data_IF_868220618139
#
_entry.id   IF_868220618139
#
_cell.length_a   1.000
_cell.length_b   1.000
_cell.length_c   1.000
_cell.angle_alpha   90.00
_cell.angle_beta   90.00
_cell.angle_gamma   90.00
#
_symmetry.space_group_name_H-M   'P 1'
#
loop_
_entity.id
_entity.type
_entity.pdbx_description
1 polymer ?
#
# COMPACT_ATOMS: atom_id res chain seq x y z
N UNK A 1 10.54 45.06 -0.29
CA UNK A 1 10.25 45.05 -2.33
C UNK A 1 9.71 46.66 -2.33
N UNK A 2 10.35 47.43 -2.37
CA UNK A 2 9.23 48.97 -2.80
C UNK A 2 8.80 48.92 -4.15
N UNK A 3 7.54 48.92 -4.37
CA UNK A 3 6.95 48.76 -5.91
C UNK A 3 7.58 50.01 -6.64
N UNK A 4 8.75 49.55 -7.26
CA UNK A 4 9.56 50.37 -8.57
C UNK A 4 8.81 49.87 -9.74
N UNK A 5 8.23 51.11 -10.61
CA UNK A 5 7.59 51.16 -11.50
C UNK A 5 7.53 49.63 -12.64
N UNK A 6 7.04 49.12 -12.69
CA UNK A 6 7.15 47.82 -14.09
C UNK A 6 5.50 47.01 -14.09
N UNK A 7 4.66 47.49 -13.58
CA UNK A 7 3.58 46.77 -13.54
C UNK A 7 2.59 46.76 -15.00
N UNK A 8 2.90 47.92 -15.90
CA UNK A 8 2.48 47.97 -17.19
C UNK A 8 2.83 47.19 -18.45
N UNK A 9 3.79 46.35 -17.76
CA UNK A 9 4.06 44.89 -18.96
C UNK A 9 3.27 43.44 -18.66
N UNK A 10 2.87 43.95 -17.51
CA UNK A 10 2.08 42.66 -17.37
C UNK A 10 0.88 42.58 -17.18
N UNK A 11 0.26 42.06 -18.62
CA UNK A 11 -1.15 41.77 -18.83
C UNK A 11 -2.43 41.46 -17.84
N UNK A 12 -1.95 42.05 -16.94
CA UNK A 12 -3.22 41.26 -15.45
C UNK A 12 -3.23 42.51 -15.07
N UNK A 13 -4.88 43.11 -14.23
CA UNK A 13 -5.60 43.76 -13.85
C UNK A 13 -5.12 43.98 -12.63
N UNK A 14 -5.16 45.33 -11.93
CA UNK A 14 -4.90 46.33 -11.21
C UNK A 14 -5.21 45.39 -10.20
N UNK A 15 -6.31 44.78 -9.71
CA UNK A 15 -6.95 44.31 -8.91
C UNK A 15 -6.64 43.46 -8.68
N UNK A 16 -5.68 42.32 -9.25
CA UNK A 16 -4.96 40.94 -9.04
C UNK A 16 -4.01 41.42 -7.64
N UNK A 17 -2.90 42.43 -8.52
CA UNK A 17 -1.52 42.97 -7.97
C UNK A 17 -2.13 43.10 -6.65
N UNK A 18 -2.91 43.98 -6.24
CA UNK A 18 -3.72 44.61 -5.00
C UNK A 18 -4.16 43.39 -3.82
N UNK A 19 -4.46 42.47 -4.41
CA UNK A 19 -4.99 41.23 -3.68
C UNK A 19 -4.06 40.18 -3.02
N UNK A 20 -3.18 40.34 -4.49
CA UNK A 20 -1.96 39.79 -4.20
C UNK A 20 -0.71 40.17 -2.97
N UNK A 21 -0.55 42.12 -3.20
CA UNK A 21 0.12 42.31 -2.34
C UNK A 21 -0.19 42.17 -1.12
N UNK A 22 -1.82 42.24 -0.75
CA UNK A 22 -2.12 42.02 0.40
C UNK A 22 -2.11 40.98 1.50
N UNK A 23 -2.40 39.85 0.27
CA UNK A 23 -2.33 38.23 0.89
C UNK A 23 -0.69 37.77 1.10
N UNK A 24 0.41 38.96 0.32
CA UNK A 24 1.91 38.69 0.55
C UNK A 24 2.24 39.38 2.02
N UNK A 25 1.60 40.19 2.18
CA UNK A 25 2.35 40.89 3.44
C UNK A 25 1.68 40.46 4.34
N UNK A 26 0.04 39.35 4.59
CA UNK A 26 0.40 38.83 6.00
C UNK A 26 0.29 37.12 5.73
N UNK A 27 0.88 36.71 4.91
CA UNK A 27 1.22 35.17 4.36
C UNK A 27 3.02 34.93 4.30
N UNK A 28 3.68 35.96 4.23
CA UNK A 28 4.95 36.05 3.45
C UNK A 28 5.33 34.63 2.63
N UNK A 29 3.62 34.68 1.56
CA UNK A 29 3.62 33.73 0.71
C UNK A 29 3.14 34.02 -0.47
N UNK A 30 2.90 33.97 -2.01
CA UNK A 30 2.84 34.14 -2.79
C UNK A 30 2.00 33.11 -3.27
N UNK A 31 2.04 31.60 -3.31
CA UNK A 31 1.47 30.77 -3.35
C UNK A 31 0.20 30.55 -3.26
N UNK A 32 -0.94 30.54 -4.15
CA UNK A 32 -2.28 30.34 -3.95
C UNK A 32 -2.59 29.00 -2.82
N UNK A 33 -3.77 29.23 -2.29
CA UNK A 33 -3.83 28.67 -1.41
C UNK A 33 -5.11 27.32 -2.28
N UNK A 34 -4.71 26.46 -1.42
CA UNK A 34 -5.17 25.21 -2.22
C UNK A 34 -6.83 24.95 -1.89
N UNK A 35 -7.89 25.49 -2.91
CA UNK A 35 -9.27 25.81 -2.94
C UNK A 35 -9.76 24.51 -1.81
N UNK A 36 -11.19 24.68 -1.40
CA UNK A 36 -12.08 23.75 -1.23
C UNK A 36 -12.50 22.83 -2.72
N UNK A 37 -12.50 21.80 -2.51
CA UNK A 37 -13.14 21.01 -3.57
C UNK A 37 -14.63 20.77 -3.24
N UNK A 38 -15.35 20.56 -4.14
CA UNK A 38 -16.51 19.88 -4.54
C UNK A 38 -16.48 18.55 -2.72
N UNK A 39 -17.75 18.61 -2.16
CA UNK A 39 -18.34 17.94 -1.09
C UNK A 39 -18.47 16.24 -1.73
N UNK A 40 -18.04 15.30 -0.99
CA UNK A 40 -17.45 13.94 -2.02
C UNK A 40 -18.64 13.42 -1.75
N UNK A 41 -19.57 12.27 -2.61
CA UNK A 41 -20.48 11.31 -2.47
C UNK A 41 -20.47 10.46 -1.67
N UNK A 42 -19.20 10.40 -1.55
CA UNK A 42 -18.58 9.01 0.06
C UNK A 42 -18.57 10.03 0.94
N UNK A 43 -19.29 8.90 2.42
CA UNK A 43 -19.12 9.72 3.57
C UNK A 43 -17.66 8.71 4.22
N UNK A 44 -17.18 9.67 4.99
CA UNK A 44 -16.17 8.68 6.11
C UNK A 44 -16.51 7.39 6.75
N UNK A 45 -17.35 6.83 6.48
CA UNK A 45 -18.08 5.77 7.71
C UNK A 45 -18.37 4.50 6.48
N UNK A 46 -18.90 5.19 5.06
CA UNK A 46 -18.90 4.01 4.00
C UNK A 46 -17.33 3.93 3.62
N UNK A 47 -16.75 5.59 3.59
CA UNK A 47 -15.33 4.79 3.38
C UNK A 47 -14.22 4.07 4.10
N UNK A 48 -14.73 3.72 5.14
CA UNK A 48 -13.69 2.65 6.13
C UNK A 48 -14.84 1.31 6.04
N UNK A 49 -16.09 1.31 5.68
CA UNK A 49 -16.34 -0.06 5.58
C UNK A 49 -16.04 -0.34 4.31
N UNK A 50 -16.31 -0.01 2.99
CA UNK A 50 -15.14 -0.26 1.38
C UNK A 50 -14.00 -0.68 2.11
N UNK A 51 -13.10 -0.42 3.08
CA UNK A 51 -11.61 -0.56 3.01
C UNK A 51 -11.73 -1.92 4.06
N UNK A 52 -12.79 -1.97 4.84
CA UNK A 52 -12.96 -3.34 5.44
C UNK A 52 -13.11 -4.85 4.93
N UNK A 53 -14.41 -3.97 3.98
CA UNK A 53 -14.33 -5.32 3.41
C UNK A 53 -13.82 -5.74 2.07
N UNK A 54 -12.88 -4.65 1.99
CA UNK A 54 -12.02 -5.00 0.49
C UNK A 54 -10.69 -5.72 0.92
N UNK A 55 -10.39 -6.00 2.10
CA UNK A 55 -9.62 -6.26 3.08
C UNK A 55 -9.86 -8.06 3.62
N UNK A 56 -11.32 -7.88 3.79
CA UNK A 56 -11.76 -9.25 4.37
C UNK A 56 -12.13 -10.26 3.38
N UNK A 57 -12.47 -9.68 2.30
CA UNK A 57 -13.08 -10.13 1.41
C UNK A 57 -12.53 -9.86 0.05
N UNK A 58 -11.11 -10.33 -0.49
CA UNK A 58 -10.27 -9.85 -1.13
C UNK A 58 -10.75 -10.45 -3.00
N UNK A 59 -11.43 -11.09 -2.71
CA UNK A 59 -12.32 -11.38 -4.15
C UNK A 59 -13.12 -10.21 -4.43
N UNK A 60 -13.80 -9.70 -3.58
CA UNK A 60 -14.98 -8.72 -4.32
C UNK A 60 -14.70 -7.68 -5.04
N UNK A 61 -14.81 -7.80 -6.05
CA UNK A 61 -15.15 -6.68 -7.23
C UNK A 61 -15.48 -5.26 -6.61
N UNK A 62 -15.05 -4.18 -7.21
CA UNK A 62 -15.03 -2.87 -7.14
C UNK A 62 -17.02 -2.70 -7.26
N UNK A 63 -17.63 -3.25 -8.58
CA UNK A 63 -18.86 -3.30 -8.84
C UNK A 63 -19.60 -4.16 -7.87
N UNK A 64 -19.64 -4.94 -7.10
CA UNK A 64 -20.14 -5.91 -6.06
C UNK A 64 -20.35 -4.56 -4.43
N UNK A 65 -19.11 -4.10 -4.53
CA UNK A 65 -18.72 -3.14 -3.44
C UNK A 65 -19.70 -1.71 -3.30
N UNK A 66 -19.83 -1.33 -4.83
CA UNK A 66 -20.41 -0.35 -5.10
C UNK A 66 -21.67 -0.75 -4.99
N UNK A 67 -22.65 -1.66 -5.58
CA UNK A 67 -23.67 -2.17 -5.46
C UNK A 67 -24.05 -2.41 -4.10
N UNK A 68 -23.12 -3.08 -2.71
CA UNK A 68 -23.41 -3.24 -1.16
C UNK A 68 -23.95 -1.99 -0.64
N UNK A 69 -22.51 -0.92 -1.04
CA UNK A 69 -22.90 -0.25 -0.25
C UNK A 69 -23.77 1.25 -0.66
N UNK A 70 -24.46 1.36 -2.33
CA UNK A 70 -25.52 1.71 -2.58
C UNK A 70 -26.55 1.41 -1.65
N UNK A 71 -26.68 0.25 -1.92
CA UNK A 71 -28.06 -0.38 -1.39
C UNK A 71 -27.91 0.07 0.08
N UNK A 72 -26.54 0.02 0.81
CA UNK A 72 -27.06 0.18 1.94
C UNK A 72 -26.68 1.92 2.74
N UNK A 73 -26.65 2.66 1.73
CA UNK A 73 -26.19 4.13 2.00
C UNK A 73 -27.87 5.08 1.15
N UNK A 74 -28.62 4.29 0.27
CA UNK A 74 -30.06 4.71 -0.24
C UNK A 74 -29.67 5.93 -1.25
N UNK A 75 -27.86 5.61 -1.88
CA UNK A 75 -27.77 6.34 -3.08
C UNK A 75 -27.20 5.68 -3.90
N UNK A 76 -27.17 5.64 -5.33
CA UNK A 76 -26.05 5.41 -6.21
C UNK A 76 -24.70 6.00 -6.11
N UNK A 77 -23.61 4.62 -5.91
CA UNK A 77 -22.40 5.15 -5.60
C UNK A 77 -21.45 4.39 -7.43
N UNK A 78 -21.32 4.96 -8.06
CA UNK A 78 -20.12 4.68 -8.99
C UNK A 78 -19.22 3.33 -8.74
N UNK A 79 -19.15 2.83 -9.50
CA UNK A 79 -17.85 2.38 -9.40
C UNK A 79 -16.44 2.95 -9.55
N UNK A 80 -16.22 3.51 -10.18
CA UNK A 80 -14.75 4.70 -10.35
C UNK A 80 -14.83 5.59 -8.87
N UNK A 81 -15.91 5.85 -8.00
CA UNK A 81 -16.03 6.37 -6.95
C UNK A 81 -15.48 5.47 -5.92
N UNK A 82 -15.81 4.08 -5.81
CA UNK A 82 -15.40 3.09 -4.86
C UNK A 82 -13.66 2.92 -5.26
N UNK A 83 -13.45 2.61 -6.88
CA UNK A 83 -11.60 2.38 -7.15
C UNK A 83 -11.02 3.34 -6.75
N UNK A 84 -11.38 4.41 -6.78
CA UNK A 84 -10.65 5.79 -6.42
C UNK A 84 -10.38 6.07 -5.14
N UNK A 85 -11.56 5.38 -3.67
CA UNK A 85 -11.41 5.05 -2.31
C UNK A 85 -10.49 4.00 -1.90
N UNK A 86 -10.62 3.32 -2.90
CA UNK A 86 -9.91 1.63 -2.79
C UNK A 86 -8.56 2.22 -2.85
N UNK A 87 -7.88 2.97 -3.91
CA UNK A 87 -6.42 3.48 -4.28
C UNK A 87 -6.10 4.51 -3.08
N UNK A 88 -6.72 5.27 -2.59
CA UNK A 88 -7.00 6.44 -1.82
C UNK A 88 -6.38 5.18 -0.26
N UNK A 89 -6.44 4.50 -0.22
CA UNK A 89 -6.67 3.19 0.60
C UNK A 89 -5.44 2.04 0.60
N UNK A 90 -4.62 2.64 -0.60
CA UNK A 90 -3.58 1.24 -1.00
C UNK A 90 -4.17 0.28 -1.35
N UNK A 91 -5.20 0.09 -1.68
CA UNK A 91 -5.46 -1.25 -2.06
C UNK A 91 -6.08 -1.22 -3.29
N UNK A 92 -5.19 -2.45 -4.02
CA UNK A 92 -4.77 -2.54 -5.91
C UNK A 92 -5.41 -4.00 -5.72
N UNK A 93 -5.69 -4.16 -7.68
CA UNK A 93 -5.77 -5.42 -7.79
C UNK A 93 -4.40 -5.84 -7.91
N UNK A 94 -4.85 -7.54 -7.48
CA UNK A 94 -3.66 -8.00 -7.55
C UNK A 94 -4.26 -9.62 -8.27
N UNK A 95 -3.23 -10.49 -8.82
CA UNK A 95 -3.30 -11.66 -8.93
C UNK A 95 -2.71 -12.67 -7.96
N UNK A 96 -3.62 -13.78 -7.80
CA UNK A 96 -3.53 -14.94 -6.56
C UNK A 96 -2.42 -15.01 -7.07
N UNK A 97 -1.32 -15.53 -6.30
CA UNK A 97 -0.18 -17.18 -6.36
C UNK A 97 -1.06 -18.22 -6.62
N UNK A 98 -0.44 -18.64 -7.25
CA UNK A 98 -0.93 -20.44 -7.56
C UNK A 98 -0.29 -21.28 -6.65
N UNK A 99 -0.60 -22.03 -5.73
CA UNK A 99 0.31 -22.73 -5.10
C UNK A 99 0.02 -24.06 -4.98
N UNK A 100 0.52 -25.13 -4.46
CA UNK A 100 0.10 -26.90 -4.72
C UNK A 100 -0.60 -26.68 -3.81
N UNK A 101 -1.48 -27.70 -3.50
CA UNK A 101 -2.55 -27.78 -2.36
C UNK A 101 -1.67 -28.67 -1.74
N UNK A 102 -1.48 -27.68 -0.60
CA UNK A 102 -0.58 -28.91 0.56
C UNK A 102 -2.03 -29.43 1.69
N UNK A 103 -2.24 -30.35 2.10
CA UNK A 103 -2.36 -30.98 3.52
C UNK A 103 -1.83 -30.41 4.37
N UNK A 104 -2.37 -30.55 5.78
CA UNK A 104 -2.29 -30.17 7.50
C UNK A 104 -1.14 -30.46 7.94
N UNK A 105 -1.11 -32.55 7.31
CA UNK A 105 -0.02 -32.97 7.85
C UNK A 105 1.64 -32.78 6.75
N UNK A 106 1.34 -32.24 6.03
CA UNK A 106 2.46 -31.62 5.11
C UNK A 106 3.79 -30.34 5.45
N UNK A 107 2.34 -29.16 5.80
CA UNK A 107 2.27 -28.07 6.42
C UNK A 107 3.10 -28.92 7.63
N UNK A 108 2.65 -28.96 8.35
CA UNK A 108 3.57 -29.21 10.04
C UNK A 108 4.50 -30.09 9.71
N UNK A 109 4.71 -31.01 9.01
CA UNK A 109 6.22 -31.92 8.67
C UNK A 109 6.91 -30.76 7.86
N UNK A 110 7.00 -29.99 7.20
CA UNK A 110 7.90 -29.08 6.51
C UNK A 110 8.16 -27.77 7.08
N UNK A 111 7.14 -27.34 8.30
CA UNK A 111 7.55 -26.38 9.16
C UNK A 111 8.75 -27.22 10.31
N UNK A 112 8.29 -27.98 10.19
CA UNK A 112 9.09 -29.22 11.67
C UNK A 112 10.53 -29.10 11.18
N UNK A 113 10.29 -29.38 10.02
CA UNK A 113 12.20 -29.93 8.85
C UNK A 113 12.75 -28.36 9.36
N UNK A 114 12.19 -27.71 9.00
CA UNK A 114 12.38 -25.83 8.61
C UNK A 114 12.66 -25.40 9.91
N UNK A 115 12.55 -26.01 11.08
CA UNK A 115 12.62 -25.42 12.52
C UNK A 115 14.22 -25.97 12.61
N UNK A 116 14.11 -27.52 12.48
CA UNK A 116 15.28 -28.23 12.87
C UNK A 116 16.45 -27.62 12.16
N UNK A 117 16.44 -27.49 10.71
CA UNK A 117 17.59 -26.91 9.65
C UNK A 117 18.10 -25.63 10.10
N UNK A 118 17.17 -24.92 10.48
CA UNK A 118 17.27 -23.79 10.80
C UNK A 118 18.27 -23.40 12.01
N UNK A 119 17.71 -24.42 13.19
CA UNK A 119 18.50 -24.85 14.37
C UNK A 119 20.19 -25.04 14.21
N UNK A 120 20.34 -25.94 12.91
CA UNK A 120 21.60 -25.94 12.79
C UNK A 120 22.29 -25.86 11.80
N UNK A 121 21.55 -24.84 11.40
CA UNK A 121 22.65 -23.75 10.28
C UNK A 121 23.48 -22.44 11.11
N UNK A 122 22.77 -22.48 12.44
CA UNK A 122 23.61 -21.19 13.52
C UNK A 122 24.87 -22.00 14.44
N UNK A 123 26.30 -21.84 14.02
CA UNK A 123 26.84 -21.52 14.72
C UNK A 123 27.95 -22.90 14.87
N UNK A 124 27.97 -23.81 14.85
CA UNK A 124 28.50 -24.64 15.75
C UNK A 124 28.26 -26.71 14.69
N UNK A 125 27.09 -26.75 13.98
CA UNK A 125 27.22 -28.06 13.43
C UNK A 125 27.49 -28.50 12.39
N UNK A 126 27.91 -27.38 11.43
CA UNK A 126 28.37 -27.88 10.27
C UNK A 126 29.96 -28.17 9.91
N UNK A 127 30.67 -27.66 10.50
CA UNK A 127 31.99 -28.26 11.02
C UNK A 127 31.96 -29.72 11.50
N UNK A 128 31.48 -30.01 12.82
CA UNK A 128 31.78 -31.61 12.74
C UNK A 128 30.77 -32.51 11.80
N UNK A 129 29.77 -32.07 11.30
CA UNK A 129 28.81 -32.97 10.45
C UNK A 129 29.64 -33.49 9.53
N UNK A 130 30.50 -32.56 8.57
CA UNK A 130 31.89 -32.60 7.42
C UNK A 130 33.13 -33.55 7.71
N UNK A 131 33.38 -33.21 9.46
CA UNK A 131 34.24 -34.32 9.62
C UNK A 131 34.21 -35.90 9.66
N UNK A 132 32.83 -36.34 10.24
CA UNK A 132 32.42 -37.04 10.49
C UNK A 132 31.63 -38.12 9.49
N UNK A 133 31.74 -37.52 8.20
CA UNK A 133 31.39 -38.09 6.79
C UNK A 133 32.53 -38.01 5.96
N UNK A 134 33.95 -37.87 6.21
CA UNK A 134 35.47 -37.64 6.09
C UNK A 134 36.32 -38.99 6.79
N UNK A 135 36.05 -39.16 7.94
CA UNK A 135 36.45 -40.47 8.69
C UNK A 135 35.94 -41.27 8.28
N UNK A 136 34.36 -41.64 7.93
CA UNK A 136 33.70 -42.72 7.82
C UNK A 136 34.16 -43.37 6.10
N UNK A 137 34.83 -43.04 5.24
CA UNK A 137 35.52 -43.20 3.92
C UNK A 137 36.76 -44.07 3.97
N UNK A 138 37.30 -44.53 5.00
CA UNK A 138 38.75 -45.22 4.91
C UNK A 138 38.86 -45.99 6.41
N UNK A 139 38.34 -47.08 5.11
CA UNK A 139 38.71 -48.73 6.12
C UNK A 139 39.43 -49.21 5.16
N UNK A 140 40.51 -49.40 5.19
CA UNK A 140 41.10 -50.29 3.98
C UNK A 140 41.00 -51.65 4.28
N UNK A 141 40.30 -52.23 3.16
CA UNK A 141 40.42 -53.74 2.95
C UNK A 141 41.84 -54.21 2.96
N UNK A 142 42.31 -54.81 3.95
CA UNK A 142 43.53 -55.86 4.23
C UNK A 142 43.30 -57.44 3.87
N UNK A 143 43.43 -58.06 2.95
CA UNK A 143 44.21 -59.41 2.72
C UNK A 143 43.45 -60.55 3.47
#
# INVERSE_FOLDING_TARGET
>A
MRCVGGLSELNVNHSVIHRLWKHYQRDQNASRRRGSGRRRITTTAGDRYLLQCARRRRTLTARQLASQLSAAAGRPTSLQSVSRRLHEGGLFARRPNVCAHLSKAHVRARLHWAREVGHQSSGATYSLRMSLDLTSRTIPDGQ
#
